data_IF_601573013215
#
_entry.id   IF_601573013215
#
_cell.length_a   1.000
_cell.length_b   1.000
_cell.length_c   1.000
_cell.angle_alpha   90.00
_cell.angle_beta   90.00
_cell.angle_gamma   90.00
#
_symmetry.space_group_name_H-M   'P 1'
#
loop_
_entity.id
_entity.type
_entity.pdbx_description
1 polymer ?
#
# COMPACT_ATOMS: atom_id res chain seq x y z
N UNK A 1 51.51 -3.74 -113.02
CA UNK A 1 50.64 -3.16 -112.73
C UNK A 1 50.11 -2.65 -111.12
N UNK A 2 50.43 -1.37 -111.53
CA UNK A 2 49.85 -0.18 -109.88
C UNK A 2 48.66 -0.61 -109.51
N UNK A 3 48.29 -0.95 -108.97
CA UNK A 3 46.98 -1.33 -108.20
C UNK A 3 46.87 0.22 -107.62
N UNK A 4 46.36 1.29 -108.04
CA UNK A 4 45.81 2.58 -107.25
C UNK A 4 44.89 2.56 -106.38
N UNK A 5 45.55 2.36 -105.47
CA UNK A 5 45.22 2.26 -103.87
C UNK A 5 44.38 3.80 -103.62
N UNK A 6 42.93 3.91 -103.99
CA UNK A 6 42.46 5.06 -103.58
C UNK A 6 42.65 5.45 -102.09
N UNK A 7 43.05 6.11 -101.94
CA UNK A 7 43.54 7.09 -100.70
C UNK A 7 42.38 7.51 -100.47
N UNK A 8 40.97 6.60 -99.65
CA UNK A 8 40.13 6.95 -98.82
C UNK A 8 40.28 6.04 -97.70
N UNK A 9 41.13 7.06 -96.75
CA UNK A 9 41.45 6.18 -95.06
C UNK A 9 40.69 5.55 -94.41
N UNK A 10 40.10 4.60 -95.01
CA UNK A 10 39.22 3.25 -94.31
C UNK A 10 40.26 2.08 -93.99
N UNK A 11 40.09 2.09 -92.44
CA UNK A 11 40.77 0.88 -92.28
C UNK A 11 40.57 -0.52 -93.34
N UNK A 12 41.10 -1.23 -93.30
CA UNK A 12 41.46 -2.49 -93.63
C UNK A 12 41.48 -2.37 -95.14
N UNK A 13 41.26 -3.67 -96.00
CA UNK A 13 40.98 -3.36 -97.77
C UNK A 13 39.80 -3.85 -98.66
N UNK A 14 39.34 -3.24 -99.28
CA UNK A 14 38.21 -3.10 -100.34
C UNK A 14 38.70 -4.03 -101.61
N UNK A 15 38.36 -5.17 -101.65
CA UNK A 15 38.67 -6.78 -102.65
C UNK A 15 37.52 -6.53 -103.32
N UNK A 16 37.29 -7.16 -104.85
CA UNK A 16 36.34 -7.44 -105.33
C UNK A 16 36.23 -9.44 -105.38
N UNK A 17 34.88 -9.79 -105.20
CA UNK A 17 34.69 -10.98 -104.78
C UNK A 17 33.71 -11.55 -105.81
N UNK A 18 34.28 -12.15 -106.83
CA UNK A 18 33.22 -12.63 -107.91
C UNK A 18 32.97 -11.29 -108.41
N UNK A 19 31.44 -11.72 -108.46
CA UNK A 19 30.80 -9.71 -109.15
C UNK A 19 30.69 -8.65 -108.26
N UNK A 20 31.13 -9.04 -107.09
CA UNK A 20 30.74 -7.96 -105.71
C UNK A 20 31.89 -7.24 -105.35
N UNK A 21 31.69 -6.13 -104.48
CA UNK A 21 32.67 -5.77 -103.47
C UNK A 21 32.53 -6.44 -102.23
N UNK A 22 33.88 -6.63 -101.51
CA UNK A 22 33.63 -6.71 -100.19
C UNK A 22 34.75 -6.28 -99.69
N UNK A 23 35.28 -6.11 -98.14
CA UNK A 23 35.93 -5.48 -97.32
C UNK A 23 36.18 -6.13 -95.93
N UNK A 24 37.91 -6.50 -96.10
CA UNK A 24 38.52 -7.11 -95.15
C UNK A 24 38.93 -6.22 -94.13
N UNK A 25 37.76 -6.34 -92.95
CA UNK A 25 38.22 -5.19 -92.10
C UNK A 25 37.65 -5.72 -90.48
N UNK A 26 38.41 -5.42 -89.27
CA UNK A 26 38.29 -5.28 -88.21
C UNK A 26 37.55 -4.04 -87.61
N UNK A 27 36.08 -4.38 -87.30
CA UNK A 27 35.65 -3.40 -87.21
C UNK A 27 35.54 -3.21 -85.42
N UNK A 28 35.37 -2.06 -84.75
CA UNK A 28 35.20 -1.50 -83.19
C UNK A 28 34.78 -2.70 -82.75
N UNK A 29 35.12 -3.30 -81.83
CA UNK A 29 34.42 -4.04 -81.08
C UNK A 29 34.83 -5.77 -81.39
N UNK A 30 35.54 -5.78 -82.68
CA UNK A 30 35.64 -7.26 -82.94
C UNK A 30 37.24 -7.99 -83.03
N UNK A 31 36.84 -8.87 -82.66
CA UNK A 31 38.33 -9.54 -81.88
C UNK A 31 39.44 -9.83 -82.98
N UNK A 32 38.63 -10.29 -84.36
CA UNK A 32 39.30 -10.32 -85.21
C UNK A 32 38.90 -9.96 -86.59
N UNK A 33 39.74 -9.71 -88.12
CA UNK A 33 39.58 -9.13 -88.65
C UNK A 33 38.52 -10.16 -89.45
N UNK A 34 36.86 -9.70 -90.08
CA UNK A 34 36.29 -10.38 -91.03
C UNK A 34 36.29 -9.97 -92.40
N UNK A 35 36.00 -10.98 -93.28
CA UNK A 35 35.27 -10.56 -94.46
C UNK A 35 33.89 -10.11 -94.70
N UNK A 36 33.59 -9.09 -95.03
CA UNK A 36 32.19 -8.26 -95.01
C UNK A 36 32.17 -8.14 -96.66
N UNK A 37 30.43 -8.42 -96.87
CA UNK A 37 29.31 -7.91 -98.15
C UNK A 37 29.64 -6.16 -97.48
N UNK A 38 29.79 -5.94 -98.87
CA UNK A 38 29.12 -4.41 -98.80
C UNK A 38 28.07 -3.87 -99.39
N UNK A 39 26.71 -4.19 -99.00
CA UNK A 39 25.60 -4.41 -99.04
C UNK A 39 25.17 -3.13 -98.48
N UNK A 40 24.42 -2.23 -99.29
CA UNK A 40 23.49 -0.76 -99.04
C UNK A 40 22.25 -0.99 -97.80
N UNK A 41 22.18 -0.10 -96.88
CA UNK A 41 20.55 -0.56 -96.80
C UNK A 41 19.48 -0.37 -97.01
N UNK A 42 18.87 -1.37 -97.16
CA UNK A 42 17.24 -1.60 -97.76
C UNK A 42 17.68 -2.70 -98.73
N UNK A 43 19.33 -2.88 -99.57
CA UNK A 43 19.52 -3.86 -100.23
C UNK A 43 19.52 -5.18 -99.91
N UNK A 44 19.18 -6.22 -100.68
CA UNK A 44 19.71 -7.60 -100.41
C UNK A 44 20.77 -7.96 -101.24
N UNK A 45 21.82 -7.23 -101.96
CA UNK A 45 22.83 -7.46 -103.25
C UNK A 45 24.09 -7.12 -102.44
N UNK A 46 25.05 -7.23 -102.63
CA UNK A 46 25.93 -6.21 -102.69
C UNK A 46 26.42 -5.53 -103.73
N UNK A 47 27.08 -4.56 -103.50
CA UNK A 47 27.10 -3.36 -104.40
C UNK A 47 28.46 -4.13 -105.69
N UNK A 48 28.27 -4.07 -106.50
CA UNK A 48 29.02 -4.13 -108.11
C UNK A 48 29.88 -2.62 -108.54
N UNK A 49 29.66 -1.46 -108.32
CA UNK A 49 30.20 -0.22 -108.99
C UNK A 49 31.52 0.02 -107.28
N UNK A 50 32.71 -0.02 -107.85
CA UNK A 50 33.33 0.51 -107.05
C UNK A 50 33.46 2.00 -106.43
N UNK A 51 32.77 2.86 -106.99
CA UNK A 51 32.36 4.23 -106.56
C UNK A 51 31.41 3.97 -105.49
N UNK A 52 30.36 3.13 -105.44
CA UNK A 52 29.30 2.97 -104.35
C UNK A 52 29.40 2.34 -103.23
N UNK A 53 30.79 1.72 -103.27
CA UNK A 53 31.39 0.79 -102.14
C UNK A 53 32.04 1.59 -101.16
N UNK A 54 32.98 2.27 -101.55
CA UNK A 54 33.61 3.19 -100.64
C UNK A 54 32.29 3.82 -99.29
N UNK A 55 31.44 5.09 -99.81
CA UNK A 55 30.42 5.12 -99.01
C UNK A 55 29.99 4.14 -97.93
N UNK A 56 29.68 2.88 -98.72
CA UNK A 56 29.01 1.90 -98.12
C UNK A 56 30.05 1.48 -96.87
N UNK A 57 31.37 1.23 -97.07
CA UNK A 57 32.28 0.76 -95.98
C UNK A 57 32.47 1.78 -94.87
N UNK A 58 32.38 2.71 -95.64
CA UNK A 58 32.46 4.27 -94.59
C UNK A 58 31.11 4.50 -93.39
N UNK A 59 29.76 3.97 -93.90
CA UNK A 59 28.69 4.05 -93.04
C UNK A 59 28.47 2.80 -92.48
N UNK A 60 29.09 1.49 -93.04
CA UNK A 60 29.37 0.03 -91.58
C UNK A 60 30.49 0.50 -90.84
N UNK A 61 31.43 1.88 -91.19
CA UNK A 61 32.38 1.61 -89.83
C UNK A 61 32.20 2.87 -89.22
N UNK A 62 31.15 3.69 -89.14
CA UNK A 62 30.49 4.98 -88.75
C UNK A 62 29.55 4.09 -87.37
N UNK A 63 28.91 3.38 -88.17
CA UNK A 63 28.01 2.26 -87.14
C UNK A 63 28.29 1.82 -86.00
N UNK A 64 29.67 1.19 -86.88
CA UNK A 64 30.65 -0.17 -86.01
C UNK A 64 30.96 0.78 -84.62
N UNK A 65 31.24 2.06 -84.92
CA UNK A 65 32.35 2.67 -84.01
C UNK A 65 31.11 3.23 -83.09
N UNK A 66 30.02 4.15 -83.57
CA UNK A 66 29.04 4.49 -82.73
C UNK A 66 28.58 3.50 -81.52
N UNK A 67 28.39 2.01 -82.05
CA UNK A 67 27.93 1.07 -81.33
C UNK A 67 28.93 0.53 -80.22
N UNK A 68 30.03 0.85 -81.35
CA UNK A 68 31.33 0.33 -79.73
C UNK A 68 31.24 1.75 -78.63
N UNK A 69 31.52 2.97 -79.31
CA UNK A 69 31.41 3.72 -78.00
C UNK A 69 29.96 3.73 -76.96
N UNK A 70 28.87 3.36 -77.38
CA UNK A 70 27.99 3.11 -76.85
C UNK A 70 28.40 2.20 -75.89
N UNK A 71 28.56 0.83 -76.54
CA UNK A 71 28.52 -0.23 -75.53
C UNK A 71 30.28 0.23 -74.70
N UNK A 72 30.80 1.10 -74.76
CA UNK A 72 31.92 1.59 -73.84
C UNK A 72 31.20 2.65 -72.80
N UNK A 73 30.40 3.36 -73.37
CA UNK A 73 29.51 4.45 -72.23
C UNK A 73 28.55 3.62 -71.77
N UNK A 74 28.23 2.47 -71.59
CA UNK A 74 27.22 1.58 -71.22
C UNK A 74 27.72 0.67 -70.33
N UNK A 75 29.17 0.17 -70.59
CA UNK A 75 29.91 -0.76 -69.70
C UNK A 75 30.56 0.22 -68.72
N UNK A 76 30.93 1.34 -68.84
CA UNK A 76 31.40 2.31 -67.72
C UNK A 76 30.42 2.89 -66.83
N UNK A 77 29.12 3.25 -67.27
CA UNK A 77 27.88 3.43 -66.56
C UNK A 77 27.84 1.75 -65.71
N UNK A 78 27.83 0.59 -66.13
CA UNK A 78 27.09 -0.64 -65.31
C UNK A 78 28.36 -0.49 -64.10
N UNK A 79 30.15 -0.18 -64.48
CA UNK A 79 30.76 -0.73 -63.40
C UNK A 79 31.28 1.08 -62.23
N UNK A 80 30.20 1.71 -62.85
CA UNK A 80 29.52 2.99 -61.91
C UNK A 80 28.90 2.84 -61.01
N UNK A 81 27.81 2.28 -61.49
CA UNK A 81 26.75 1.80 -60.53
C UNK A 81 27.68 1.07 -59.64
N UNK A 82 27.97 -0.20 -60.16
CA UNK A 82 28.27 -0.93 -59.51
C UNK A 82 29.04 -0.25 -58.56
N UNK A 83 30.05 0.29 -58.38
CA UNK A 83 30.85 0.99 -57.41
C UNK A 83 30.02 1.72 -56.73
N UNK A 84 29.11 2.42 -56.63
CA UNK A 84 27.76 3.29 -56.07
C UNK A 84 27.13 2.47 -55.30
N UNK A 85 26.57 1.24 -55.60
CA UNK A 85 26.44 0.24 -55.12
C UNK A 85 27.34 -0.20 -53.58
N UNK A 86 28.33 -0.73 -54.12
CA UNK A 86 29.23 -1.01 -53.39
C UNK A 86 29.52 -0.05 -52.04
N UNK A 87 29.24 0.95 -52.11
CA UNK A 87 29.87 2.08 -51.66
C UNK A 87 28.41 2.61 -50.40
N UNK A 88 27.59 2.50 -51.24
CA UNK A 88 25.52 2.29 -50.76
C UNK A 88 26.41 1.76 -49.40
N UNK A 89 26.42 0.50 -49.55
CA UNK A 89 26.95 -0.88 -48.50
C UNK A 89 27.23 -0.51 -47.37
N UNK A 90 28.51 -0.25 -47.81
CA UNK A 90 29.19 0.40 -46.84
C UNK A 90 29.18 1.27 -45.90
N UNK A 91 28.35 2.47 -46.23
CA UNK A 91 27.76 3.54 -45.78
C UNK A 91 26.52 2.78 -44.81
N UNK A 92 25.83 2.03 -44.99
CA UNK A 92 24.73 1.17 -44.45
C UNK A 92 25.18 0.13 -43.46
N UNK A 93 26.17 -0.43 -43.58
CA UNK A 93 26.88 -1.26 -42.52
C UNK A 93 27.39 -0.51 -41.66
N UNK A 94 28.31 0.63 -41.79
CA UNK A 94 28.51 2.25 -41.05
C UNK A 94 27.21 2.16 -40.13
N UNK A 95 26.45 3.08 -40.58
CA UNK A 95 25.19 3.22 -39.67
C UNK A 95 24.95 2.07 -39.27
N UNK A 96 24.38 1.44 -39.54
CA UNK A 96 23.98 0.17 -38.84
C UNK A 96 24.99 -0.44 -37.65
N UNK A 97 26.27 -0.05 -37.43
CA UNK A 97 27.22 -0.36 -36.39
C UNK A 97 27.19 0.84 -35.27
N UNK A 98 27.18 2.25 -35.87
CA UNK A 98 27.06 3.20 -34.96
C UNK A 98 25.31 3.39 -34.55
N UNK A 99 24.33 2.89 -35.13
CA UNK A 99 22.97 2.66 -34.75
C UNK A 99 22.90 1.46 -33.34
N UNK A 100 23.98 0.44 -33.66
CA UNK A 100 24.03 -0.78 -32.71
C UNK A 100 24.95 0.15 -31.42
N UNK A 101 25.78 0.57 -31.40
CA UNK A 101 26.92 1.01 -30.64
C UNK A 101 26.01 2.05 -29.72
N UNK A 102 25.51 2.96 -30.23
CA UNK A 102 24.05 4.16 -29.65
C UNK A 102 23.24 3.24 -28.93
N UNK A 103 22.66 2.21 -29.29
CA UNK A 103 21.61 1.54 -28.15
C UNK A 103 22.51 0.70 -27.66
N UNK A 104 23.52 0.11 -27.94
CA UNK A 104 24.83 -0.57 -26.80
C UNK A 104 24.48 0.97 -25.52
N UNK A 105 24.96 2.05 -25.81
CA UNK A 105 25.39 2.78 -24.82
C UNK A 105 24.20 3.39 -24.27
N UNK A 106 22.88 3.57 -24.53
CA UNK A 106 21.93 4.03 -24.23
C UNK A 106 21.00 3.08 -23.26
N UNK A 107 21.50 1.80 -23.22
CA UNK A 107 21.26 0.52 -22.41
C UNK A 107 21.73 0.65 -21.11
N UNK A 108 23.17 0.41 -21.21
CA UNK A 108 24.15 0.83 -20.18
C UNK A 108 23.81 1.55 -19.25
N UNK A 109 23.43 3.04 -20.25
CA UNK A 109 23.21 4.43 -19.27
C UNK A 109 21.99 3.85 -18.75
N UNK A 110 20.76 3.27 -19.05
CA UNK A 110 19.58 2.71 -18.30
C UNK A 110 19.94 1.96 -17.01
N UNK A 111 20.79 0.92 -17.68
CA UNK A 111 21.47 -0.26 -16.64
C UNK A 111 22.59 0.18 -15.15
N UNK A 112 22.76 1.36 -15.80
CA UNK A 112 23.09 2.25 -14.70
C UNK A 112 22.25 2.51 -13.64
N UNK A 113 21.41 3.89 -14.27
CA UNK A 113 20.17 4.64 -13.68
C UNK A 113 19.24 3.50 -13.05
N UNK A 114 19.06 2.52 -13.11
CA UNK A 114 17.95 0.96 -12.74
C UNK A 114 18.71 0.41 -11.41
N UNK A 115 20.31 0.14 -11.50
CA UNK A 115 21.09 0.10 -10.16
C UNK A 115 21.17 1.18 -9.33
N UNK A 116 21.29 2.58 -9.95
CA UNK A 116 20.91 3.76 -8.56
C UNK A 116 19.73 3.61 -8.44
N UNK A 117 19.00 3.29 -8.91
CA UNK A 117 17.93 3.14 -8.43
C UNK A 117 17.68 2.69 -7.26
N UNK A 118 17.88 0.92 -7.30
CA UNK A 118 17.89 -0.20 -6.34
C UNK A 118 18.81 0.31 -5.27
N UNK A 119 20.17 0.70 -5.39
CA UNK A 119 20.74 1.43 -3.71
C UNK A 119 19.87 2.15 -3.48
N UNK A 120 19.46 2.89 -4.01
CA UNK A 120 18.56 4.02 -2.97
C UNK A 120 17.04 3.58 -2.73
N UNK A 121 16.68 2.54 -2.88
CA UNK A 121 15.44 1.84 -2.46
C UNK A 121 15.95 1.23 -1.43
N UNK A 122 17.09 0.19 -1.37
CA UNK A 122 18.01 -0.51 -0.74
C UNK A 122 18.03 0.19 0.87
N UNK A 123 18.78 1.47 0.26
CA UNK A 123 19.06 2.41 1.74
C UNK A 123 17.48 3.16 2.07
N UNK A 124 16.21 3.37 1.45
CA UNK A 124 15.16 3.49 2.25
C UNK A 124 14.78 2.63 3.04
N UNK A 125 14.51 1.06 2.74
CA UNK A 125 14.06 -0.13 2.94
C UNK A 125 15.23 -0.16 4.51
N UNK A 126 16.55 -0.07 4.63
CA UNK A 126 17.30 -0.31 5.54
C UNK A 126 17.18 1.57 6.69
N UNK A 127 16.68 2.37 5.89
CA UNK A 127 16.11 3.31 7.03
C UNK A 127 14.74 3.57 7.88
N UNK A 128 13.87 2.38 6.72
CA UNK A 128 12.33 2.28 7.08
C UNK A 128 12.43 0.91 8.18
N UNK A 129 13.77 0.48 8.45
CA UNK A 129 13.64 -1.28 9.36
C UNK A 129 14.36 -0.22 10.41
N UNK A 130 15.33 0.65 10.56
CA UNK A 130 16.00 1.10 11.61
C UNK A 130 14.72 2.43 12.37
N UNK A 131 14.02 2.72 11.96
CA UNK A 131 12.85 3.50 12.11
C UNK A 131 12.14 2.63 13.00
N UNK A 132 11.41 1.66 12.44
CA UNK A 132 10.35 0.41 13.24
C UNK A 132 12.04 -0.01 14.40
N UNK A 133 12.39 -0.37 14.64
CA UNK A 133 13.34 -0.70 15.78
C UNK A 133 13.95 0.75 16.75
N UNK A 134 13.43 1.59 16.23
CA UNK A 134 13.57 2.60 17.06
C UNK A 134 12.18 3.10 17.46
N UNK A 135 11.09 2.93 16.87
CA UNK A 135 9.72 2.95 17.56
C UNK A 135 9.54 1.62 18.20
N UNK A 136 9.85 0.62 18.23
CA UNK A 136 10.04 -0.36 19.32
C UNK A 136 10.34 -0.28 20.05
N UNK A 137 11.65 0.22 20.74
CA UNK A 137 12.59 0.22 21.40
C UNK A 137 11.88 1.35 22.20
N UNK A 138 11.03 2.58 21.93
CA UNK A 138 10.29 3.38 22.33
C UNK A 138 8.92 2.46 23.02
N UNK A 139 8.37 2.28 22.68
CA UNK A 139 7.15 1.45 22.79
C UNK A 139 6.93 0.40 24.23
N UNK A 140 8.62 -0.26 24.23
CA UNK A 140 8.82 -1.02 25.41
C UNK A 140 9.45 -0.22 26.34
N UNK A 141 9.90 0.81 26.04
CA UNK A 141 9.96 1.67 27.14
C UNK A 141 8.96 2.21 27.98
N UNK A 142 8.41 3.26 26.66
CA UNK A 142 6.86 3.15 27.75
C UNK A 142 5.96 1.87 28.69
N UNK A 143 6.28 0.87 27.87
CA UNK A 143 5.59 0.12 28.49
C UNK A 143 5.78 -0.18 29.83
N UNK A 144 7.30 -0.55 29.98
CA UNK A 144 7.88 -0.63 31.45
C UNK A 144 7.63 0.92 32.06
N UNK A 145 7.44 1.93 31.48
CA UNK A 145 7.59 3.06 32.55
C UNK A 145 5.58 3.06 32.96
N UNK A 146 4.73 2.56 32.32
CA UNK A 146 3.13 2.14 32.97
C UNK A 146 3.36 0.96 33.99
N UNK A 147 4.01 0.31 32.85
CA UNK A 147 4.33 -1.05 34.73
C UNK A 147 4.56 -0.98 35.80
N UNK A 148 5.64 -0.06 35.58
CA UNK A 148 6.19 0.43 37.10
C UNK A 148 5.53 1.52 37.68
N UNK A 149 4.74 2.52 37.47
CA UNK A 149 3.50 3.17 37.86
C UNK A 149 2.52 2.33 38.06
N UNK A 150 1.98 1.19 37.70
CA UNK A 150 1.03 0.42 38.20
C UNK A 150 1.18 -0.72 39.58
N UNK A 151 2.72 -1.16 39.28
CA UNK A 151 3.07 -1.73 40.86
C UNK A 151 3.07 -0.57 41.85
N UNK A 152 3.96 0.57 41.97
CA UNK A 152 3.34 1.68 42.85
C UNK A 152 2.14 1.77 43.39
N UNK A 153 1.25 2.06 42.05
CA UNK A 153 -0.08 2.27 42.62
C UNK A 153 -0.96 0.98 43.37
N UNK A 154 -0.48 0.05 43.02
CA UNK A 154 -0.70 -1.09 43.50
C UNK A 154 -0.08 -1.53 44.86
N UNK A 155 1.12 -1.09 45.45
CA UNK A 155 1.93 -1.27 46.56
C UNK A 155 1.46 0.08 47.62
N UNK A 156 0.89 1.39 46.77
CA UNK A 156 0.07 2.31 47.70
C UNK A 156 -0.75 1.97 48.28
N UNK A 157 -1.96 1.32 47.56
CA UNK A 157 -3.02 0.78 48.22
C UNK A 157 -3.11 -0.30 48.85
N UNK A 158 -1.91 -1.35 48.55
CA UNK A 158 -1.94 -2.29 49.44
C UNK A 158 -1.56 -1.90 50.92
N UNK A 159 -0.62 -0.78 50.74
CA UNK A 159 0.06 -0.21 52.53
C UNK A 159 -1.35 0.59 52.66
N UNK A 160 -2.20 1.26 51.68
CA UNK A 160 -3.22 1.82 52.36
C UNK A 160 -4.84 0.86 53.18
N UNK A 161 -4.51 -0.30 52.44
CA UNK A 161 -5.71 -1.29 53.22
C UNK A 161 -5.41 -1.72 54.42
N UNK A 162 -3.70 -2.30 54.68
CA UNK A 162 -2.86 -2.29 55.55
C UNK A 162 -3.38 -1.53 57.05
N UNK A 163 -3.26 0.05 56.48
CA UNK A 163 -3.28 0.98 57.79
C UNK A 163 -4.52 0.81 58.05
N UNK A 164 -5.64 0.94 57.15
CA UNK A 164 -7.51 1.10 57.01
C UNK A 164 -7.39 -0.34 58.04
N UNK A 165 -7.25 -2.08 57.96
CA UNK A 165 -7.32 -2.99 58.52
C UNK A 165 -6.59 -2.80 60.02
N UNK A 166 -5.29 -1.63 60.00
CA UNK A 166 -4.91 -1.68 61.90
C UNK A 166 -5.92 -1.05 62.35
N UNK A 167 -6.24 0.20 61.76
CA UNK A 167 -7.40 1.51 62.34
C UNK A 167 -8.21 0.41 62.97
N UNK A 168 -9.34 -0.38 62.09
CA UNK A 168 -9.85 -1.05 62.32
C UNK A 168 -10.00 -2.03 63.55
N UNK A 169 -8.93 -2.24 63.80
CA UNK A 169 -8.23 -3.50 64.73
C UNK A 169 -8.36 -2.97 65.95
N UNK A 170 -7.42 -1.50 65.97
CA UNK A 170 -7.31 -0.57 67.05
C UNK A 170 -8.81 0.20 67.88
N UNK A 171 -9.57 0.41 66.92
CA UNK A 171 -11.05 0.72 67.02
C UNK A 171 -11.32 -0.52 68.19
N UNK A 172 -11.68 -1.04 67.26
CA UNK A 172 -12.05 -2.85 67.83
C UNK A 172 -11.89 -2.88 69.34
N UNK A 173 -10.29 -2.82 69.36
CA UNK A 173 -9.83 -3.67 70.64
C UNK A 173 -9.96 -2.16 71.89
N UNK A 174 -10.69 -0.83 71.37
CA UNK A 174 -10.91 -0.47 72.32
C UNK A 174 -12.24 -0.77 72.73
N UNK A 175 -13.25 -0.75 72.15
CA UNK A 175 -14.91 -1.16 72.01
C UNK A 175 -14.40 -2.48 73.02
N UNK A 176 -13.63 -3.08 72.81
CA UNK A 176 -13.52 -4.85 73.41
C UNK A 176 -13.18 -4.34 74.98
N UNK A 177 -12.11 -3.25 74.75
CA UNK A 177 -12.03 -3.01 76.20
C UNK A 177 -12.79 -2.40 76.91
N UNK A 178 -13.23 -1.41 76.95
CA UNK A 178 -14.42 -0.60 76.99
C UNK A 178 -15.81 -1.28 77.55
N UNK A 179 -16.08 -2.79 77.08
CA UNK A 179 -17.05 -3.23 77.09
C UNK A 179 -16.45 -4.21 78.55
N UNK A 180 -15.22 -4.56 78.55
CA UNK A 180 -14.89 -4.75 79.31
C UNK A 180 -15.03 -4.81 81.01
N UNK A 181 -14.32 -3.15 80.73
CA UNK A 181 -14.82 -2.33 81.70
C UNK A 181 -16.21 -2.16 82.09
N UNK A 182 -16.97 -1.89 81.64
CA UNK A 182 -18.57 -1.43 81.93
C UNK A 182 -19.33 -2.98 82.74
N UNK A 183 -18.30 -4.01 82.10
CA UNK A 183 -18.86 -5.50 82.74
C UNK A 183 -18.42 -5.65 83.80
N UNK A 184 -16.79 -5.25 84.28
CA UNK A 184 -16.57 -5.43 85.89
C UNK A 184 -17.04 -4.58 86.73
N UNK A 185 -17.44 -3.35 86.27
CA UNK A 185 -18.31 -2.26 86.84
C UNK A 185 -19.67 -3.03 87.57
N UNK A 186 -20.15 -3.18 86.29
CA UNK A 186 -21.98 -4.00 86.87
C UNK A 186 -21.47 -5.62 87.78
N UNK A 187 -20.20 -6.56 87.52
CA UNK A 187 -20.01 -7.27 88.50
C UNK A 187 -19.96 -6.68 89.80
N UNK A 188 -18.75 -5.64 89.78
CA UNK A 188 -18.88 -5.06 91.17
C UNK A 188 -19.85 -4.63 91.46
N UNK A 189 -20.72 -3.64 91.04
CA UNK A 189 -22.04 -2.82 91.55
C UNK A 189 -22.64 -4.67 92.20
N UNK A 190 -22.98 -5.19 91.25
CA UNK A 190 -23.78 -6.73 91.10
C UNK A 190 -23.42 -7.24 92.85
N UNK A 191 -22.12 -7.41 93.25
CA UNK A 191 -21.33 -7.82 94.00
C UNK A 191 -21.95 -7.02 95.57
N UNK A 192 -21.69 -5.89 95.21
CA UNK A 192 -22.17 -4.93 96.46
C UNK A 192 -23.41 -4.74 96.60
N UNK A 193 -24.53 -5.17 95.59
CA UNK A 193 -26.04 -5.40 95.93
C UNK A 193 -26.43 -6.47 96.52
N UNK A 194 -25.28 -7.66 96.44
CA UNK A 194 -25.52 -8.80 97.39
C UNK A 194 -25.06 -8.84 98.49
N UNK A 195 -23.88 -7.81 98.74
CA UNK A 195 -23.43 -7.67 100.04
C UNK A 195 -24.44 -6.83 100.76
N UNK A 196 -24.77 -6.13 99.98
CA UNK A 196 -26.16 -5.24 101.06
C UNK A 196 -26.78 -6.60 101.30
N UNK A 197 -27.83 -6.99 100.72
CA UNK A 197 -28.84 -8.15 100.79
C UNK A 197 -28.06 -9.16 101.88
N UNK A 198 -27.48 -9.51 101.73
CA UNK A 198 -26.82 -10.16 102.50
C UNK A 198 -26.52 -9.48 104.21
N UNK A 199 -26.01 -8.39 103.88
CA UNK A 199 -26.21 -7.58 105.32
C UNK A 199 -27.16 -6.79 105.90
N UNK A 200 -28.17 -7.27 105.51
CA UNK A 200 -29.99 -6.55 105.17
C UNK A 200 -30.41 -7.68 106.08
N UNK A 201 -29.63 -9.22 105.44
CA UNK A 201 -30.17 -10.53 105.94
C UNK A 201 -30.04 -10.90 107.70
N UNK A 202 -28.82 -10.50 107.71
CA UNK A 202 -27.91 -10.88 108.82
C UNK A 202 -28.53 -9.98 109.84
N UNK A 203 -28.71 -8.21 109.92
CA UNK A 203 -29.55 -7.42 110.67
C UNK A 203 -30.32 -7.91 110.68
N UNK A 204 -31.70 -8.54 110.14
CA UNK A 204 -32.87 -8.67 110.11
C UNK A 204 -32.88 -10.01 110.77
N UNK A 205 -32.13 -11.09 110.68
CA UNK A 205 -31.85 -12.21 111.39
C UNK A 205 -31.27 -11.95 113.05
N UNK A 206 -30.41 -11.21 113.29
CA UNK A 206 -30.18 -10.49 114.31
C UNK A 206 -31.45 -9.73 115.49
N UNK A 207 -32.10 -8.89 114.32
CA UNK A 207 -33.58 -8.36 114.93
C UNK A 207 -34.73 -9.56 115.24
N UNK A 208 -34.62 -10.11 114.24
CA UNK A 208 -35.52 -11.07 115.06
C UNK A 208 -35.28 -12.54 115.57
N UNK A 209 -34.47 -12.62 116.44
CA UNK A 209 -33.73 -12.86 117.82
C UNK A 209 -34.21 -12.54 118.70
N UNK A 210 -34.97 -11.54 119.09
CA UNK A 210 -35.35 -10.43 120.15
C UNK A 210 -37.02 -10.23 120.45
N UNK A 211 -37.40 -11.29 119.31
CA UNK A 211 -39.17 -11.49 119.09
C UNK A 211 -39.77 -12.73 119.06
N UNK A 212 -40.76 -12.90 119.51
CA UNK A 212 -41.09 -14.45 119.48
C UNK A 212 -41.98 -14.55 118.31
N UNK A 213 -41.94 -15.67 117.39
CA UNK A 213 -42.35 -16.08 116.16
C UNK A 213 -43.91 -15.88 116.19
N UNK A 214 -44.33 -14.67 115.59
CA UNK A 214 -46.14 -14.95 114.78
C UNK A 214 -46.37 -15.59 113.54
N UNK A 215 -46.74 -16.50 113.28
CA UNK A 215 -47.11 -17.24 112.26
C UNK A 215 -47.19 -16.01 111.27
N UNK A 216 -46.36 -16.68 109.45
CA UNK A 216 -46.54 -16.42 108.52
C UNK A 216 -47.72 -16.81 107.67
N UNK A 217 -48.13 -16.09 107.02
CA UNK A 217 -49.50 -16.18 106.14
C UNK A 217 -48.74 -16.73 104.64
N UNK A 218 -49.63 -17.47 104.02
CA UNK A 218 -49.38 -17.99 102.92
C UNK A 218 -49.29 -16.40 101.76
N UNK A 219 -48.77 -16.80 100.54
CA UNK A 219 -48.40 -16.02 99.75
C UNK A 219 -49.23 -16.87 98.22
N UNK A 220 -49.64 -16.12 97.11
CA UNK A 220 -50.20 -16.84 96.41
C UNK A 220 -49.05 -17.36 95.07
N UNK A 221 -49.57 -18.61 94.24
CA UNK A 221 -48.43 -19.40 93.61
C UNK A 221 -48.80 -18.61 92.11
N UNK A 222 -48.27 -17.52 91.30
CA UNK A 222 -48.57 -17.36 90.20
C UNK A 222 -48.19 -18.58 89.47
N UNK A 223 -49.17 -18.48 88.82
CA UNK A 223 -50.01 -19.80 87.49
C UNK A 223 -48.62 -19.42 86.88
N UNK A 224 -47.66 -20.63 85.89
CA UNK A 224 -47.03 -20.73 84.86
C UNK A 224 -47.28 -19.84 83.88
N UNK A 225 -48.40 -19.41 83.50
CA UNK A 225 -49.00 -19.28 82.04
C UNK A 225 -48.49 -17.69 81.70
N UNK A 226 -48.73 -16.76 82.72
CA UNK A 226 -48.29 -15.29 82.56
C UNK A 226 -46.47 -15.23 82.58
N UNK A 227 -45.97 -16.02 83.62
CA UNK A 227 -44.37 -16.08 82.45
C UNK A 227 -43.79 -16.34 81.43
N UNK A 228 -44.66 -17.57 80.28
CA UNK A 228 -44.39 -17.65 79.33
C UNK A 228 -44.99 -16.93 78.20
N UNK A 229 -45.89 -15.93 78.50
CA UNK A 229 -46.56 -15.15 77.64
C UNK A 229 -46.05 -13.96 77.73
N UNK A 230 -45.02 -13.18 78.85
CA UNK A 230 -44.18 -12.27 78.94
C UNK A 230 -42.53 -12.70 78.22
N UNK A 231 -42.41 -14.10 78.08
CA UNK A 231 -40.86 -14.27 77.63
C UNK A 231 -41.31 -14.60 76.05
N UNK A 232 -42.64 -15.10 75.81
CA UNK A 232 -42.50 -15.19 73.95
C UNK A 232 -42.82 -13.67 73.59
N UNK A 233 -43.15 -12.44 74.34
CA UNK A 233 -43.35 -11.10 73.81
C UNK A 233 -41.81 -10.53 73.85
N UNK A 234 -41.27 -10.88 74.41
CA UNK A 234 -39.75 -10.78 74.58
C UNK A 234 -38.72 -10.93 73.55
N UNK A 235 -38.78 -12.45 73.01
CA UNK A 235 -38.69 -12.97 71.77
C UNK A 235 -39.30 -12.46 70.36
N UNK A 236 -40.73 -12.39 70.24
CA UNK A 236 -41.10 -11.39 68.92
C UNK A 236 -40.28 -10.47 68.57
N UNK A 237 -40.01 -9.41 69.89
CA UNK A 237 -39.72 -7.87 69.39
C UNK A 237 -37.90 -8.31 69.71
N UNK A 238 -37.57 -9.13 69.65
CA UNK A 238 -36.20 -9.65 69.29
C UNK A 238 -35.88 -10.36 68.10
N UNK A 239 -36.99 -10.72 67.41
CA UNK A 239 -36.74 -11.30 65.86
C UNK A 239 -37.28 -10.31 65.05
N UNK A 240 -38.17 -9.05 65.98
CA UNK A 240 -38.40 -8.11 64.83
C UNK A 240 -37.12 -6.69 64.62
N UNK A 241 -36.46 -7.19 65.71
CA UNK A 241 -35.03 -6.31 65.80
C UNK A 241 -34.46 -6.89 65.12
N UNK A 242 -34.13 -7.85 64.62
CA UNK A 242 -32.93 -8.84 63.83
C UNK A 242 -33.43 -8.13 62.29
N UNK A 243 -34.68 -8.57 62.06
CA UNK A 243 -34.99 -8.59 61.00
C UNK A 243 -35.19 -7.22 60.23
N UNK A 244 -35.04 -5.93 60.73
CA UNK A 244 -35.08 -4.68 60.44
C UNK A 244 -33.20 -4.25 60.31
N UNK A 245 -32.94 -5.09 61.42
CA UNK A 245 -31.05 -4.74 60.63
C UNK A 245 -30.69 -5.51 59.93
N UNK A 246 -31.49 -6.59 59.38
CA UNK A 246 -30.86 -7.24 57.80
C UNK A 246 -31.12 -6.73 56.97
N UNK A 247 -32.56 -6.20 56.84
CA UNK A 247 -32.97 -5.08 55.95
C UNK A 247 -32.10 -3.81 55.74
N UNK A 248 -31.93 -3.25 56.83
CA UNK A 248 -30.74 -2.28 56.80
C UNK A 248 -29.30 -2.86 56.33
N UNK A 249 -28.51 -3.68 56.56
CA UNK A 249 -27.36 -4.33 56.10
C UNK A 249 -28.03 -4.76 54.14
N UNK A 250 -28.71 -5.30 54.22
CA UNK A 250 -29.13 -5.38 52.52
C UNK A 250 -29.67 -4.33 51.86
N UNK A 251 -29.83 -3.19 52.09
CA UNK A 251 -30.19 -1.81 51.15
C UNK A 251 -28.94 -1.10 51.87
N UNK A 252 -27.99 -1.02 52.48
CA UNK A 252 -26.61 -0.09 52.48
C UNK A 252 -25.70 -1.04 51.83
N UNK A 253 -26.12 -2.79 51.57
CA UNK A 253 -25.06 -3.14 50.73
C UNK A 253 -25.68 -2.95 49.07
N UNK A 254 -27.00 -2.94 48.56
CA UNK A 254 -27.33 -2.54 47.69
C UNK A 254 -27.18 -0.71 47.18
N UNK A 255 -27.06 0.32 48.00
CA UNK A 255 -26.56 1.60 47.67
C UNK A 255 -24.53 1.56 47.63
N UNK A 256 -24.40 0.67 48.13
CA UNK A 256 -23.24 0.42 47.72
C UNK A 256 -22.75 -0.31 46.31
N UNK A 257 -23.32 -0.44 45.86
CA UNK A 257 -23.17 -1.22 44.13
C UNK A 257 -23.45 0.00 43.11
N UNK A 258 -24.08 1.11 43.88
CA UNK A 258 -24.61 2.00 42.56
C UNK A 258 -23.83 2.95 42.77
N UNK A 259 -22.79 3.39 43.36
CA UNK A 259 -21.88 4.41 43.21
C UNK A 259 -20.49 3.88 42.05
N UNK A 260 -20.43 5.08 40.73
CA UNK A 260 -19.59 4.67 40.37
C UNK A 260 -19.70 2.88 39.25
N UNK A 261 -20.53 3.50 38.60
CA UNK A 261 -20.59 2.17 37.54
C UNK A 261 -19.80 3.11 36.19
N UNK A 262 -18.46 2.65 36.39
CA UNK A 262 -17.59 2.86 35.32
C UNK A 262 -18.70 2.29 34.01
N UNK A 263 -18.68 3.22 32.90
CA UNK A 263 -18.95 2.56 31.43
C UNK A 263 -18.91 0.79 31.11
N UNK A 264 -20.11 0.52 30.93
CA UNK A 264 -20.27 -0.76 30.77
C UNK A 264 -19.04 -0.97 29.76
N UNK A 265 -18.70 -2.35 29.44
CA UNK A 265 -17.61 -2.89 28.40
C UNK A 265 -18.52 -2.74 27.33
N UNK A 266 -20.08 -2.93 27.34
CA UNK A 266 -21.35 -2.30 26.49
C UNK A 266 -21.26 -1.19 25.94
N UNK A 267 -21.20 -0.29 26.76
CA UNK A 267 -21.12 1.32 26.70
C UNK A 267 -20.08 1.44 25.62
N UNK A 268 -18.77 1.32 26.18
CA UNK A 268 -17.61 1.60 25.37
C UNK A 268 -17.43 1.25 24.52
N UNK A 269 -17.44 -0.16 24.16
CA UNK A 269 -18.09 -0.82 23.16
C UNK A 269 -18.68 -0.33 21.58
N UNK A 270 -20.29 0.57 22.34
CA UNK A 270 -20.87 1.33 21.32
C UNK A 270 -20.60 2.70 21.03
N UNK A 271 -19.71 2.93 21.97
CA UNK A 271 -18.87 5.00 21.28
C UNK A 271 -18.31 4.51 20.77
N UNK A 272 -16.87 3.26 20.72
CA UNK A 272 -15.91 3.13 20.25
C UNK A 272 -16.68 2.55 18.73
N UNK A 273 -17.75 1.98 18.50
CA UNK A 273 -18.14 1.66 17.03
C UNK A 273 -19.20 2.63 16.27
N UNK A 274 -19.62 3.58 17.32
CA UNK A 274 -20.06 5.21 17.20
C UNK A 274 -19.13 5.57 16.08
N UNK A 275 -18.22 6.21 17.22
CA UNK A 275 -16.95 6.47 16.53
C UNK A 275 -16.01 6.02 15.36
N UNK A 276 -15.81 4.90 15.32
CA UNK A 276 -15.45 4.26 13.96
C UNK A 276 -16.38 4.15 12.97
N UNK A 277 -17.76 4.04 13.06
CA UNK A 277 -18.48 4.27 12.12
C UNK A 277 -18.18 5.88 11.65
N UNK A 278 -18.29 7.19 12.34
CA UNK A 278 -17.87 8.39 12.08
C UNK A 278 -16.99 8.50 10.95
N UNK A 279 -15.50 8.07 11.57
CA UNK A 279 -14.46 8.01 10.46
C UNK A 279 -14.43 7.25 9.65
N UNK A 280 -15.53 6.52 9.58
CA UNK A 280 -15.60 5.49 8.06
C UNK A 280 -16.02 6.03 6.97
N UNK A 281 -17.42 6.96 7.84
CA UNK A 281 -18.01 8.00 7.18
C UNK A 281 -17.73 8.99 6.55
N UNK A 282 -16.56 9.63 7.40
CA UNK A 282 -15.78 10.87 7.03
C UNK A 282 -14.41 10.22 6.37
N UNK A 283 -14.03 9.22 6.19
CA UNK A 283 -13.61 9.07 4.83
C UNK A 283 -13.97 8.70 3.79
N UNK A 284 -13.81 10.39 2.61
CA UNK A 284 -14.23 10.50 1.53
C UNK A 284 -13.41 8.88 0.88
N UNK A 285 -14.90 8.54 0.16
CA UNK A 285 -14.52 6.90 -0.70
C UNK A 285 -13.42 7.59 -1.79
N UNK A 286 -12.46 7.38 -2.12
CA UNK A 286 -11.51 7.50 -2.67
C UNK A 286 -11.54 6.67 -4.10
N UNK A 287 -11.80 7.02 -5.18
CA UNK A 287 -12.30 6.15 -6.62
C UNK A 287 -11.53 6.74 -7.58
N UNK A 288 -11.04 6.03 -8.91
CA UNK A 288 -9.92 6.24 -10.01
C UNK A 288 -10.81 7.33 -10.65
N UNK A 289 -10.35 8.34 -11.77
CA UNK A 289 -10.67 8.29 -12.88
C UNK A 289 -10.41 7.78 -13.58
N UNK A 290 -11.81 7.67 -14.42
CA UNK A 290 -11.77 6.57 -16.11
C UNK A 290 -11.36 7.07 -17.54
N UNK A 291 -11.02 8.41 -17.29
CA UNK A 291 -10.62 8.88 -18.80
C UNK A 291 -8.84 8.94 -18.14
N UNK A 292 -8.11 9.54 -17.23
CA UNK A 292 -6.36 9.58 -16.83
C UNK A 292 -6.31 8.30 -15.70
N UNK A 293 -6.98 7.21 -15.51
CA UNK A 293 -6.42 6.55 -13.98
C UNK A 293 -5.82 7.19 -13.34
N UNK A 294 -6.08 8.78 -12.74
CA UNK A 294 -5.67 9.11 -11.42
C UNK A 294 -6.41 8.26 -10.57
N UNK A 295 -5.44 7.75 -9.67
CA UNK A 295 -6.44 7.10 -8.17
C UNK A 295 -6.44 8.00 -7.19
N UNK A 296 -7.43 7.79 -6.25
CA UNK A 296 -7.52 8.84 -4.93
C UNK A 296 -8.28 10.15 -5.13
N UNK A 297 -9.00 10.18 -5.82
CA UNK A 297 -9.47 11.33 -6.42
C UNK A 297 -11.24 11.12 -5.35
N UNK A 298 -11.82 11.92 -4.39
CA UNK A 298 -12.73 11.87 -3.68
C UNK A 298 -14.02 11.64 -4.81
N UNK A 299 -14.79 10.49 -4.61
CA UNK A 299 -15.90 10.23 -5.19
C UNK A 299 -16.89 10.70 -5.48
N UNK A 300 -17.27 12.19 -4.53
CA UNK A 300 -17.86 13.35 -4.47
C UNK A 300 -17.51 14.13 -5.53
N UNK A 301 -16.36 14.09 -6.07
CA UNK A 301 -15.67 14.80 -6.81
C UNK A 301 -15.50 14.34 -8.52
N UNK A 302 -15.67 13.62 -8.50
CA UNK A 302 -16.13 12.74 -10.02
C UNK A 302 -16.82 13.33 -10.65
N UNK A 303 -17.03 13.63 -11.83
CA UNK A 303 -18.54 13.97 -12.60
C UNK A 303 -18.70 12.48 -13.38
N UNK A 304 -19.83 12.37 -13.42
CA UNK A 304 -20.46 11.45 -14.29
C UNK A 304 -21.12 11.43 -15.71
N UNK A 305 -20.23 11.51 -16.56
CA UNK A 305 -21.23 12.23 -18.15
C UNK A 305 -22.05 10.75 -17.88
N UNK A 306 -22.83 11.69 -19.46
CA UNK A 306 -24.07 10.83 -20.06
C UNK A 306 -23.64 9.13 -20.32
N UNK A 307 -22.41 8.84 -20.52
CA UNK A 307 -21.93 7.83 -21.33
C UNK A 307 -21.63 6.77 -19.82
N UNK A 308 -21.76 7.37 -18.27
CA UNK A 308 -22.27 6.51 -17.36
C UNK A 308 -20.79 6.79 -16.80
N UNK A 309 -19.45 7.46 -17.11
CA UNK A 309 -17.96 6.92 -16.90
C UNK A 309 -18.27 8.62 -15.57
N UNK A 310 -16.97 7.92 -15.09
CA UNK A 310 -16.84 9.46 -13.86
C UNK A 310 -15.08 9.77 -14.26
N UNK A 311 -15.30 10.78 -14.35
CA UNK A 311 -14.29 12.05 -14.17
C UNK A 311 -13.64 12.73 -13.62
N UNK A 312 -12.21 12.67 -13.36
CA UNK A 312 -11.95 13.58 -12.52
C UNK A 312 -12.08 15.17 -12.78
N UNK A 313 -12.21 15.99 -11.61
CA UNK A 313 -12.52 17.73 -12.66
C UNK A 313 -11.40 18.07 -13.67
N UNK A 314 -10.32 17.96 -14.05
CA UNK A 314 -9.38 18.17 -14.40
C UNK A 314 -9.53 17.31 -15.88
N UNK A 315 -10.08 16.39 -15.91
CA UNK A 315 -10.79 15.65 -17.66
C UNK A 315 -11.93 16.36 -17.75
N UNK A 316 -12.62 16.61 -17.42
CA UNK A 316 -14.17 17.40 -17.56
C UNK A 316 -14.01 19.00 -18.13
N UNK A 317 -12.68 19.31 -17.21
CA UNK A 317 -12.20 21.14 -18.00
C UNK A 317 -11.61 20.36 -19.31
N UNK A 318 -10.92 19.01 -19.42
CA UNK A 318 -10.08 19.00 -20.93
C UNK A 318 -10.98 19.32 -21.58
N UNK A 319 -12.07 18.15 -21.68
CA UNK A 319 -13.46 17.99 -22.32
C UNK A 319 -14.36 18.82 -22.84
N UNK A 320 -14.36 20.00 -22.05
CA UNK A 320 -14.94 21.30 -22.34
C UNK A 320 -14.34 21.88 -23.04
N UNK A 321 -12.91 21.94 -22.86
CA UNK A 321 -12.22 22.93 -23.79
C UNK A 321 -11.84 22.63 -25.44
N UNK A 322 -12.21 21.25 -25.23
CA UNK A 322 -12.06 20.39 -26.94
C UNK A 322 -13.43 20.94 -27.52
N UNK A 323 -14.15 20.23 -26.98
CA UNK A 323 -15.99 20.67 -27.40
C UNK A 323 -15.89 22.14 -27.71
N UNK A 324 -15.53 23.19 -27.31
CA UNK A 324 -15.60 24.55 -27.39
C UNK A 324 -14.19 24.71 -28.46
N UNK A 325 -13.38 24.32 -28.75
CA UNK A 325 -12.48 24.77 -30.12
C UNK A 325 -13.00 23.44 -30.95
N UNK A 326 -13.76 22.42 -31.21
CA UNK A 326 -14.48 21.84 -32.56
C UNK A 326 -15.61 23.29 -32.57
N UNK A 327 -16.15 23.62 -31.82
CA UNK A 327 -17.46 25.12 -31.84
C UNK A 327 -16.67 25.55 -32.52
N UNK A 328 -15.60 26.26 -32.80
CA UNK A 328 -15.02 26.99 -33.11
C UNK A 328 -14.66 26.75 -34.56
N UNK A 329 -14.08 25.19 -34.89
CA UNK A 329 -13.88 24.85 -36.28
C UNK A 329 -14.89 24.73 -37.23
N UNK A 330 -16.33 24.79 -36.47
CA UNK A 330 -17.45 24.36 -36.94
C UNK A 330 -18.03 25.99 -37.61
N UNK A 331 -18.03 26.87 -37.20
CA UNK A 331 -18.86 27.76 -36.86
C UNK A 331 -17.79 28.61 -38.47
#
# INVERSE_FOLDING_TARGET
MIKRQLRATLPGSIFKRGRRWAWRVQLPGEPEEKVRSLIPEGDRYGVTSLKKAGPVALAMWQRATEHEAERCTREKARIRAIRRAAAWKRRVRQARQEAEKAAAKQRAALEEKLEAYKQQVESWAARLQQARAEVDKAVLVQKDKCDRRMRAYRASAARARERAIARIRADANKIIAEQKRQFEERIKAYRNTMTRIWDQRDRRVSTDAEKPRKSRTDHPRETPRKTRRKARRRNATKAEKKDGVQEILESAAMQQTTVEHAPTDAEIRTQSEAALNEIITSITRIAYCECCFRNGVPEESLIRIDSGQRLCPACIKALEAKEAEIDRQSN
#
